data_IF_105225192223
#
_entry.id   IF_105225192223
#
_cell.length_a   1.000
_cell.length_b   1.000
_cell.length_c   1.000
_cell.angle_alpha   90.00
_cell.angle_beta   90.00
_cell.angle_gamma   90.00
#
_symmetry.space_group_name_H-M   'P 1'
#
loop_
_entity.id
_entity.type
_entity.pdbx_description
1 polymer ?
#
# COMPACT_ATOMS: atom_id res chain seq x y z
N UNK A 1 -11.09 10.35 -22.36
CA UNK A 1 -9.67 10.52 -22.27
C UNK A 1 -9.45 8.63 -21.29
N UNK A 2 -8.85 8.34 -21.52
CA UNK A 2 -8.42 6.95 -20.36
C UNK A 2 -8.46 8.17 -19.07
N UNK A 3 -9.31 7.18 -18.12
CA UNK A 3 -9.15 7.91 -16.48
C UNK A 3 -7.63 6.71 -15.92
N UNK A 4 -6.78 7.88 -15.33
CA UNK A 4 -5.39 7.19 -14.71
C UNK A 4 -6.27 5.97 -13.66
N UNK A 5 -5.24 4.97 -14.00
CA UNK A 5 -5.35 3.80 -13.19
C UNK A 5 -5.21 4.40 -11.62
N UNK A 6 -6.49 4.04 -10.16
CA UNK A 6 -6.12 4.42 -9.43
C UNK A 6 -5.06 3.39 -8.81
N UNK A 7 -4.34 3.55 -7.88
CA UNK A 7 -3.48 2.93 -7.29
C UNK A 7 -4.41 2.26 -5.87
N UNK A 8 -4.98 2.71 -5.35
CA UNK A 8 -6.05 2.21 -4.33
C UNK A 8 -7.22 1.61 -4.45
N UNK A 9 -7.94 1.07 -3.41
CA UNK A 9 -8.83 0.35 -4.02
C UNK A 9 -9.94 1.22 -3.48
N UNK A 10 -11.23 1.31 -4.33
CA UNK A 10 -12.56 1.51 -3.99
C UNK A 10 -13.38 1.00 -2.75
N UNK A 11 -13.49 -0.61 -2.45
CA UNK A 11 -13.33 -1.71 -1.78
C UNK A 11 -12.12 -2.11 -1.31
N UNK A 12 -11.99 -2.60 0.01
CA UNK A 12 -10.66 -3.50 0.66
C UNK A 12 -11.72 -4.80 0.76
N UNK A 13 -10.75 -5.96 0.58
CA UNK A 13 -11.11 -7.27 1.73
C UNK A 13 -10.94 -7.26 3.03
N UNK A 14 -11.62 -7.73 3.69
CA UNK A 14 -11.52 -7.79 5.66
C UNK A 14 -12.17 -9.25 5.48
N UNK A 15 -10.98 -9.75 6.39
CA UNK A 15 -11.68 -11.81 6.64
C UNK A 15 -12.62 -11.01 7.68
N UNK A 16 -13.48 -12.04 7.59
CA UNK A 16 -14.56 -12.05 8.71
C UNK A 16 -14.03 -12.42 10.25
N UNK A 17 -13.01 -13.04 10.05
CA UNK A 17 -12.60 -13.22 11.69
C UNK A 17 -11.21 -12.92 11.56
N UNK A 18 -11.05 -11.30 11.47
CA UNK A 18 -9.90 -10.99 11.60
C UNK A 18 -9.44 -10.64 12.99
N UNK A 19 -10.87 -10.29 13.98
CA UNK A 19 -10.86 -10.56 15.76
C UNK A 19 -9.93 -11.48 16.19
N UNK A 20 -9.70 -12.36 15.21
CA UNK A 20 -9.09 -14.00 15.95
C UNK A 20 -7.55 -14.06 15.53
N UNK A 21 -7.59 -12.86 14.63
CA UNK A 21 -5.78 -13.07 14.71
C UNK A 21 -5.44 -12.07 15.51
N UNK A 22 -3.98 -13.28 16.50
CA UNK A 22 -3.09 -13.06 17.86
C UNK A 22 -2.76 -11.74 17.61
N UNK A 23 -2.29 -10.94 16.52
CA UNK A 23 -1.61 -9.73 16.48
C UNK A 23 -2.73 -8.28 17.01
N UNK A 24 -4.65 -8.98 15.92
CA UNK A 24 -5.34 -7.70 16.44
C UNK A 24 -5.61 -8.05 17.53
N UNK A 25 -5.83 -9.08 18.23
CA UNK A 25 -6.48 -9.57 19.98
C UNK A 25 -5.69 -8.85 20.49
N UNK A 26 -4.58 -8.85 20.26
CA UNK A 26 -2.89 -8.31 21.16
C UNK A 26 -3.56 -6.83 21.48
N UNK A 27 -3.63 -6.29 19.96
CA UNK A 27 -4.11 -4.60 20.21
C UNK A 27 -5.28 -4.26 20.57
N UNK A 28 -6.71 -5.43 20.76
CA UNK A 28 -7.78 -4.70 21.47
C UNK A 28 -7.34 -4.99 23.06
N UNK A 29 -6.44 -6.01 23.09
CA UNK A 29 -6.24 -6.44 24.27
C UNK A 29 -5.87 -5.71 25.22
N UNK A 30 -4.81 -4.73 24.61
CA UNK A 30 -4.23 -3.22 25.41
C UNK A 30 -5.09 -2.10 25.63
N UNK A 31 -5.69 -2.01 24.29
CA UNK A 31 -6.41 -0.77 23.80
C UNK A 31 -7.66 -0.68 23.59
N UNK A 32 -8.55 -1.79 23.83
CA UNK A 32 -9.48 -2.13 23.78
C UNK A 32 -10.74 -2.25 22.12
N UNK A 33 -11.72 -1.30 22.58
CA UNK A 33 -12.45 -1.28 20.89
C UNK A 33 -11.97 -0.60 20.02
N UNK A 34 -11.05 0.73 20.88
CA UNK A 34 -10.28 1.98 20.17
C UNK A 34 -9.45 1.29 19.78
N UNK A 35 -8.12 0.49 19.86
CA UNK A 35 -7.41 -0.34 19.11
C UNK A 35 -7.95 -1.17 18.22
N UNK A 36 -8.95 -2.11 18.34
CA UNK A 36 -9.32 -2.18 17.00
C UNK A 36 -9.86 -2.12 15.92
N UNK A 37 -10.33 -0.60 16.74
CA UNK A 37 -11.03 0.47 15.48
C UNK A 37 -10.14 1.27 14.63
N UNK A 38 -9.08 1.34 15.40
CA UNK A 38 -7.64 2.00 14.98
C UNK A 38 -6.72 1.35 13.67
N UNK A 39 -7.15 -0.32 13.90
CA UNK A 39 -6.57 -1.44 12.87
C UNK A 39 -7.38 -1.16 12.36
N UNK A 40 -8.76 -1.44 12.06
CA UNK A 40 -9.81 -1.62 10.72
C UNK A 40 -9.37 -0.18 9.85
N UNK A 41 -9.43 1.06 10.73
CA UNK A 41 -8.39 2.28 10.02
C UNK A 41 -7.75 2.67 9.37
N UNK A 42 -6.99 1.92 9.66
CA UNK A 42 -5.54 1.96 9.47
C UNK A 42 -5.43 1.40 7.93
N UNK A 43 -5.84 0.09 7.86
CA UNK A 43 -6.32 -0.77 6.78
C UNK A 43 -7.05 -0.40 5.48
N UNK A 44 -8.38 0.51 6.06
CA UNK A 44 -9.04 1.01 4.97
C UNK A 44 -7.98 2.14 4.47
N UNK A 45 -7.17 2.72 4.92
CA UNK A 45 -6.52 3.81 4.56
C UNK A 45 -4.98 3.47 3.66
N UNK A 46 -4.96 1.87 4.34
CA UNK A 46 -3.53 1.87 3.62
C UNK A 46 -3.93 1.18 1.93
N UNK A 47 -5.07 0.36 1.99
CA UNK A 47 -5.99 -0.25 0.77
C UNK A 47 -6.13 1.08 0.07
N UNK A 48 -6.83 2.19 0.42
CA UNK A 48 -6.74 3.62 -0.06
C UNK A 48 -5.90 3.94 -0.62
N UNK A 49 -4.59 3.92 -0.36
CA UNK A 49 -3.34 4.45 -1.09
C UNK A 49 -2.98 3.10 -1.44
N UNK A 50 -2.78 1.66 -1.41
CA UNK A 50 -2.52 1.01 -2.58
C UNK A 50 -2.00 -0.38 -1.40
N UNK A 51 -1.01 -0.71 -1.48
CA UNK A 51 -0.22 -1.95 -0.38
C UNK A 51 0.17 -1.59 0.93
N UNK A 52 0.79 -0.10 1.29
CA UNK A 52 1.07 0.66 2.21
C UNK A 52 0.88 2.02 2.13
N UNK A 53 1.10 2.61 3.35
CA UNK A 53 0.74 4.14 4.00
C UNK A 53 1.94 4.90 4.49
N UNK A 54 2.09 5.72 3.95
CA UNK A 54 3.25 6.48 5.00
C UNK A 54 2.91 7.16 5.86
N UNK A 55 3.94 7.05 6.90
CA UNK A 55 3.22 7.53 8.23
C UNK A 55 4.56 8.50 9.00
N UNK A 56 4.18 9.59 8.13
CA UNK A 56 5.25 10.63 9.19
C UNK A 56 4.28 11.62 9.51
N UNK A 57 4.63 12.98 10.18
CA UNK A 57 4.41 13.42 11.04
C UNK A 57 3.07 14.40 10.48
N UNK A 58 2.99 14.58 9.00
CA UNK A 58 1.90 15.02 8.49
C UNK A 58 0.22 13.50 8.29
N UNK A 59 1.22 12.79 8.05
CA UNK A 59 -0.37 11.28 7.84
C UNK A 59 -0.65 11.08 9.41
N UNK A 60 0.11 11.29 10.57
CA UNK A 60 -0.49 11.28 11.86
C UNK A 60 -1.26 12.13 12.21
N UNK A 61 -0.94 13.36 12.09
CA UNK A 61 -1.66 14.29 12.34
C UNK A 61 -3.10 14.72 11.66
N UNK A 62 -3.33 13.78 10.34
CA UNK A 62 -4.05 13.83 9.17
C UNK A 62 -5.45 12.52 10.02
N UNK A 63 -4.54 11.91 10.42
CA UNK A 63 -5.28 10.32 10.91
C UNK A 63 -5.75 10.76 11.81
N UNK A 64 -5.26 11.14 12.65
CA UNK A 64 -5.54 11.08 14.32
C UNK A 64 -6.67 12.42 14.16
N UNK A 65 -7.20 13.09 13.06
CA UNK A 65 -8.06 14.14 13.11
C UNK A 65 -9.37 13.63 12.36
N UNK A 66 -9.02 12.77 11.64
CA UNK A 66 -9.59 11.58 10.92
C UNK A 66 -11.00 10.69 11.42
N UNK A 67 -10.02 9.98 12.26
CA UNK A 67 -10.60 8.86 13.39
C UNK A 67 -11.14 9.64 14.66
N UNK A 68 -10.27 10.66 15.04
CA UNK A 68 -11.07 11.56 16.30
C UNK A 68 -10.51 10.75 17.74
N UNK A 69 -9.30 10.49 17.74
CA UNK A 69 -8.70 9.94 18.34
C UNK A 69 -6.99 10.95 18.83
N UNK A 70 -6.58 10.90 20.36
CA UNK A 70 -5.57 11.60 20.47
C UNK A 70 -3.90 11.29 19.72
N UNK A 71 -3.97 11.97 19.09
CA UNK A 71 -2.28 11.62 18.58
C UNK A 71 -1.68 10.44 19.20
N UNK A 72 -1.27 10.82 20.71
CA UNK A 72 -0.21 10.08 21.36
C UNK A 72 -0.88 8.64 21.54
N UNK A 73 -1.99 8.59 21.66
CA UNK A 73 -3.08 7.67 21.96
C UNK A 73 -2.71 6.72 19.96
N UNK A 74 -2.90 7.22 19.21
CA UNK A 74 -2.96 6.51 17.77
C UNK A 74 -0.95 6.35 17.75
N UNK A 75 -0.55 6.88 18.40
CA UNK A 75 1.04 6.54 18.02
C UNK A 75 1.55 5.56 18.43
N UNK A 76 0.96 5.38 20.17
CA UNK A 76 0.77 4.49 20.95
C UNK A 76 0.62 2.87 20.23
N UNK A 77 -0.75 2.99 19.69
CA UNK A 77 -1.49 1.91 18.86
C UNK A 77 -0.04 1.50 17.75
N UNK A 78 -0.09 2.17 16.92
CA UNK A 78 1.41 1.84 15.92
C UNK A 78 1.90 1.36 16.76
N UNK A 79 2.87 1.85 17.81
CA UNK A 79 4.05 0.87 18.23
C UNK A 79 3.60 0.00 18.63
N UNK A 80 2.12 -0.66 18.94
CA UNK A 80 1.82 -1.89 19.39
C UNK A 80 2.20 -3.03 18.29
N UNK A 81 1.10 -1.93 17.14
CA UNK A 81 1.45 -3.11 16.14
C UNK A 81 2.31 -3.00 15.16
N UNK A 82 3.52 -2.57 15.22
CA UNK A 82 5.29 -2.69 15.18
C UNK A 82 5.24 -4.12 15.73
N UNK A 83 5.65 -3.98 17.08
CA UNK A 83 5.81 -4.49 18.83
C UNK A 83 5.34 -6.04 18.17
N UNK A 84 4.10 -6.08 18.07
CA UNK A 84 3.38 -7.28 17.79
C UNK A 84 3.41 -8.19 16.15
N UNK A 85 4.05 -6.88 15.15
CA UNK A 85 3.99 -7.79 13.99
C UNK A 85 3.17 -7.33 13.20
N UNK A 86 2.20 -6.83 13.30
CA UNK A 86 0.91 -6.34 12.39
C UNK A 86 1.62 -5.79 11.30
N UNK A 87 2.57 -4.44 11.61
CA UNK A 87 3.15 -4.31 10.42
C UNK A 87 4.54 -4.34 10.24
N UNK A 88 5.09 -4.14 9.43
CA UNK A 88 7.03 -4.64 8.97
C UNK A 88 7.58 -3.54 9.29
N UNK A 89 8.35 -4.12 11.06
CA UNK A 89 8.76 -2.94 11.36
C UNK A 89 10.14 -2.35 11.40
N UNK A 90 11.22 -3.38 10.35
CA UNK A 90 12.28 -2.56 9.51
C UNK A 90 11.61 -1.77 8.54
N UNK A 91 11.02 -1.97 7.71
CA UNK A 91 9.85 -1.28 6.87
C UNK A 91 9.48 0.13 7.15
N UNK A 92 9.41 0.13 8.50
CA UNK A 92 8.82 1.14 8.98
C UNK A 92 9.87 2.24 9.74
N UNK A 93 10.92 1.57 10.26
CA UNK A 93 12.09 2.41 10.55
C UNK A 93 13.34 2.76 9.48
N UNK A 94 13.08 2.00 8.41
CA UNK A 94 13.91 2.41 7.24
C UNK A 94 13.19 3.66 6.59
N UNK A 95 11.66 3.19 6.03
CA UNK A 95 10.75 4.18 5.12
C UNK A 95 9.83 4.64 5.86
N UNK A 96 9.25 4.91 7.30
CA UNK A 96 8.28 5.35 7.54
C UNK A 96 6.89 4.94 7.11
N UNK A 97 6.98 3.76 6.39
CA UNK A 97 5.54 3.04 6.12
C UNK A 97 4.87 1.78 7.05
N UNK A 98 3.51 1.75 6.81
CA UNK A 98 2.82 0.73 7.61
C UNK A 98 2.38 -0.18 6.00
N UNK A 99 2.96 -1.35 6.41
CA UNK A 99 2.35 -2.49 5.23
C UNK A 99 3.24 -3.78 6.29
N UNK A 100 3.05 -5.09 5.48
CA UNK A 100 3.03 -6.21 6.29
C UNK A 100 2.50 -7.38 4.66
N UNK A 101 3.50 -8.45 5.03
CA UNK A 101 3.22 -9.80 4.26
C UNK A 101 1.56 -10.07 3.65
N UNK A 102 1.01 -10.06 5.11
CA UNK A 102 -0.41 -9.49 4.61
C UNK A 102 -1.37 -8.58 4.34
N UNK A 103 -0.64 -7.71 4.09
CA UNK A 103 -1.48 -6.47 3.46
C UNK A 103 -1.48 -6.61 2.03
N UNK A 104 -0.21 -6.80 2.05
CA UNK A 104 0.55 -7.17 0.13
C UNK A 104 -0.08 -8.06 -0.57
N UNK A 105 -0.44 -9.11 0.13
CA UNK A 105 -0.60 -10.83 -0.36
C UNK A 105 -2.44 -9.93 -0.64
N UNK A 106 -2.93 -9.89 0.39
CA UNK A 106 -4.65 -9.35 0.02
C UNK A 106 -4.93 -8.07 -1.09
N UNK A 107 -3.79 -6.84 -1.17
CA UNK A 107 -3.78 -5.79 -1.96
C UNK A 107 -3.59 -6.84 -3.73
N UNK A 108 -2.49 -7.32 -3.75
CA UNK A 108 -2.38 -8.09 -4.57
C UNK A 108 -3.37 -8.73 -5.75
N UNK A 109 -3.76 -9.48 -4.53
CA UNK A 109 -4.80 -10.26 -4.54
C UNK A 109 -6.23 -9.65 -5.66
N UNK A 110 -6.80 -8.29 -4.76
CA UNK A 110 -7.50 -7.68 -5.05
C UNK A 110 -7.18 -6.96 -6.60
N UNK A 111 -6.28 -6.70 -6.76
CA UNK A 111 -5.51 -5.95 -7.93
C UNK A 111 -4.90 -7.18 -8.95
N UNK A 112 -5.28 -8.17 -8.99
CA UNK A 112 -4.70 -9.13 -9.94
C UNK A 112 -5.55 -9.04 -11.33
N UNK A 113 -6.51 -8.65 -12.00
CA UNK A 113 -7.04 -7.96 -12.98
C UNK A 113 -6.30 -6.85 -13.58
N UNK A 114 -5.64 -6.13 -12.98
CA UNK A 114 -4.86 -5.05 -13.39
C UNK A 114 -4.35 -5.37 -14.49
N UNK A 115 -3.59 -4.63 -15.76
CA UNK A 115 -2.80 -4.86 -16.31
C UNK A 115 -1.09 -4.97 -15.96
N UNK A 116 -1.26 -3.57 -14.97
CA UNK A 116 0.18 -3.72 -14.67
C UNK A 116 -0.10 -3.49 -12.98
N UNK A 117 1.05 -3.54 -12.41
CA UNK A 117 0.48 -2.85 -10.89
C UNK A 117 2.39 -2.46 -10.81
N UNK A 118 2.22 -1.48 -10.35
CA UNK A 118 4.06 -0.50 -10.21
C UNK A 118 3.70 -0.98 -8.21
N UNK A 119 4.90 -1.74 -8.01
CA UNK A 119 5.51 -1.99 -6.36
C UNK A 119 6.57 -1.31 -6.58
N UNK A 120 7.18 -0.55 -4.91
CA UNK A 120 8.37 0.25 -4.59
C UNK A 120 9.00 -1.26 -4.38
N UNK A 121 10.52 -1.63 -5.28
CA UNK A 121 11.21 -2.68 -4.72
C UNK A 121 11.50 -3.21 -3.38
N UNK A 122 12.07 -1.92 -3.07
CA UNK A 122 12.28 -1.81 -1.25
C UNK A 122 10.85 -2.20 -0.65
N UNK A 123 9.74 -2.22 -0.93
CA UNK A 123 9.05 -2.19 -0.02
C UNK A 123 8.04 -3.26 0.05
N UNK A 124 8.49 -4.39 -0.87
CA UNK A 124 7.87 -5.69 -1.43
C UNK A 124 8.56 -6.24 -0.20
N UNK A 125 7.75 -7.35 0.30
CA UNK A 125 7.75 -8.47 1.09
C UNK A 125 7.54 -9.82 0.52
N UNK A 126 7.19 -9.66 -0.59
CA UNK A 126 6.45 -11.29 -1.16
C UNK A 126 7.78 -12.01 -2.12
N UNK A 127 7.31 -12.80 -2.53
CA UNK A 127 7.86 -13.91 -3.33
C UNK A 127 7.24 -13.14 -4.53
N UNK A 128 7.80 -12.89 -5.57
CA UNK A 128 7.86 -12.49 -6.96
C UNK A 128 6.90 -13.39 -7.68
N UNK A 129 7.79 -14.79 -7.71
CA UNK A 129 7.49 -15.96 -8.52
C UNK A 129 5.74 -16.00 -8.46
N UNK A 130 5.08 -15.52 -8.33
CA UNK A 130 3.67 -15.73 -7.53
C UNK A 130 2.73 -14.60 -8.29
N UNK A 131 3.53 -13.30 -8.61
CA UNK A 131 2.87 -12.78 -8.92
C UNK A 131 2.98 -12.36 -10.99
N UNK A 132 2.46 -12.19 -11.91
CA UNK A 132 2.90 -12.20 -13.03
C UNK A 132 2.63 -10.80 -13.62
N UNK A 133 2.38 -9.82 -12.96
CA UNK A 133 1.39 -8.40 -13.73
C UNK A 133 2.37 -7.34 -12.79
N UNK A 134 3.66 -7.60 -11.80
CA UNK A 134 4.19 -6.73 -11.67
C UNK A 134 5.27 -5.81 -11.77
N UNK A 135 5.23 -5.15 -12.05
CA UNK A 135 6.34 -4.42 -12.39
C UNK A 135 6.84 -3.32 -11.23
N UNK A 136 8.51 -3.16 -11.07
CA UNK A 136 9.19 -2.66 -10.05
C UNK A 136 9.50 -1.18 -10.40
N UNK A 137 9.62 0.00 -9.48
CA UNK A 137 9.62 1.16 -9.35
C UNK A 137 10.70 1.05 -8.89
N UNK A 138 11.79 2.16 -8.16
CA UNK A 138 13.12 2.23 -7.23
C UNK A 138 12.90 3.19 -6.45
N UNK A 139 12.79 3.58 -5.09
CA UNK A 139 12.95 5.08 -4.62
C UNK A 139 13.91 5.72 -5.21
N UNK A 140 13.52 6.83 -6.13
CA UNK A 140 14.48 7.74 -6.37
C UNK A 140 15.07 8.84 -5.11
N UNK A 141 16.00 8.59 -5.04
CA UNK A 141 16.07 9.60 -3.62
C UNK A 141 15.92 10.91 -4.46
N UNK A 142 14.91 11.79 -4.43
CA UNK A 142 14.34 12.92 -4.32
C UNK A 142 15.29 13.69 -3.42
N UNK A 143 16.37 13.68 -3.11
CA UNK A 143 16.51 15.56 -3.05
C UNK A 143 15.78 16.01 -3.85
N UNK A 144 15.26 17.44 -3.12
CA UNK A 144 14.26 18.34 -3.75
C UNK A 144 14.65 19.07 -4.66
N UNK A 145 14.18 18.48 -5.73
CA UNK A 145 13.59 19.71 -7.58
C UNK A 145 13.65 18.45 -7.96
N UNK A 146 12.42 19.03 -9.00
CA UNK A 146 11.93 19.08 -10.24
C UNK A 146 11.69 18.06 -11.16
N UNK A 147 10.52 17.63 -11.35
CA UNK A 147 9.95 17.53 -13.25
C UNK A 147 10.85 16.07 -13.40
N UNK A 148 10.51 14.91 -13.02
CA UNK A 148 9.82 13.55 -14.12
C UNK A 148 9.32 13.59 -15.13
N UNK A 149 9.54 14.23 -16.26
CA UNK A 149 8.37 13.87 -17.44
C UNK A 149 9.05 12.59 -17.83
N UNK A 150 8.77 11.40 -17.96
CA UNK A 150 9.34 10.15 -18.58
C UNK A 150 8.69 9.92 -19.62
N UNK A 151 9.44 10.45 -20.70
CA UNK A 151 8.63 10.28 -22.39
C UNK A 151 8.74 8.73 -22.71
N UNK A 152 7.96 8.58 -23.47
CA UNK A 152 8.31 7.54 -24.35
C UNK A 152 9.32 6.39 -24.49
N UNK A 153 9.11 5.45 -24.41
CA UNK A 153 9.49 4.48 -25.48
C UNK A 153 8.65 3.40 -26.11
N UNK A 154 7.51 3.26 -27.02
CA UNK A 154 7.20 2.34 -27.26
C UNK A 154 7.50 2.30 -28.75
N UNK A 155 8.50 0.92 -28.87
CA UNK A 155 8.75 0.66 -30.04
C UNK A 155 7.68 -0.38 -30.77
N UNK A 156 6.39 0.08 -31.41
CA UNK A 156 5.44 0.08 -32.17
C UNK A 156 6.15 0.14 -33.79
N UNK A 157 6.54 -1.20 -34.14
CA UNK A 157 7.16 -1.72 -35.71
C UNK A 157 5.72 -1.12 -36.54
N UNK A 158 5.34 -0.23 -37.03
CA UNK A 158 4.54 -0.55 -38.08
C UNK A 158 5.24 -0.97 -39.70
N UNK A 159 5.06 -2.05 -39.65
CA UNK A 159 4.84 -3.06 -40.81
C UNK A 159 3.67 -1.89 -41.51
N UNK A 160 4.51 -1.84 -42.93
CA UNK A 160 3.35 -1.47 -44.27
C UNK A 160 3.12 -2.66 -44.90
N UNK A 161 2.37 -3.15 -45.13
CA UNK A 161 2.03 -3.59 -45.67
C UNK A 161 0.90 -3.16 -47.14
N UNK A 162 1.50 -3.11 -48.22
CA UNK A 162 0.71 -1.97 -49.50
C UNK A 162 0.02 -3.18 -50.06
N UNK A 163 -1.37 -2.78 -49.77
CA UNK A 163 -2.49 -3.49 -50.79
C UNK A 163 -2.29 -3.17 -52.07
N UNK A 164 -2.27 -4.12 -53.28
CA UNK A 164 -3.52 -4.15 -53.72
C UNK A 164 -4.05 -3.20 -55.06
N UNK A 165 -3.20 -2.56 -56.36
CA UNK A 165 -4.75 -2.78 -57.36
C UNK A 165 -3.75 -2.18 -58.53
N UNK A 166 -4.36 -3.18 -59.50
CA UNK A 166 -4.66 -2.87 -61.16
C UNK A 166 -3.33 -2.54 -61.70
#
# INVERSE_FOLDING_TARGET
>A
MARPQKDGLDYFPLDVDIDQDDKVQLIEAEYGIIGFAIVIKLLMKIYKEGYYYEWTEKEQLLFSKKVNVDINQVNDIINACLKWGLFDKDLYDKYKILTSKGIQRRYLEAVSRRKQIVIIKEFFLLDISKYQNIVFDNINQVNDDNNSINSDNNPQSKVKESKEKK
#
